data_IF_007539300350
#
_entry.id   IF_007539300350
#
_cell.length_a   1.000
_cell.length_b   1.000
_cell.length_c   1.000
_cell.angle_alpha   90.00
_cell.angle_beta   90.00
_cell.angle_gamma   90.00
#
_symmetry.space_group_name_H-M   'P 1'
#
loop_
_entity.id
_entity.type
_entity.pdbx_description
1 polymer ?
#
# COMPACT_ATOMS: atom_id res chain seq x y z
N UNK A 1 5.31 13.98 -3.63
CA UNK A 1 3.92 13.83 -3.72
C UNK A 1 2.89 14.32 -2.77
N UNK A 2 3.42 14.50 -1.17
CA UNK A 2 2.48 15.00 -0.74
C UNK A 2 3.20 16.12 0.24
N UNK A 3 2.59 17.11 0.48
CA UNK A 3 2.87 18.46 1.15
C UNK A 3 1.94 18.42 2.56
N UNK A 4 2.55 19.85 3.30
CA UNK A 4 2.00 19.55 4.43
C UNK A 4 0.68 18.92 5.01
N UNK A 5 0.53 18.17 6.04
CA UNK A 5 -0.61 17.55 6.62
C UNK A 5 -1.47 16.51 5.50
N UNK A 6 -1.37 16.32 4.49
CA UNK A 6 -1.88 15.53 3.59
C UNK A 6 -1.95 14.73 3.41
N UNK A 7 -0.47 13.72 3.49
CA UNK A 7 -0.57 12.20 4.09
C UNK A 7 -1.68 11.77 5.63
N UNK A 8 -1.92 13.14 6.72
CA UNK A 8 -2.55 12.33 7.41
C UNK A 8 -3.77 12.39 6.95
N UNK A 9 -4.08 13.23 6.00
CA UNK A 9 -5.64 12.44 5.64
C UNK A 9 -5.86 11.83 4.68
N UNK A 10 -4.75 11.08 4.11
CA UNK A 10 -4.97 9.93 3.51
C UNK A 10 -4.86 8.49 4.12
N UNK A 11 -3.84 8.90 5.24
CA UNK A 11 -3.69 8.03 6.16
C UNK A 11 -5.09 7.88 6.86
N UNK A 12 -6.12 8.65 7.26
CA UNK A 12 -6.44 8.80 8.32
C UNK A 12 -7.84 8.09 7.85
N UNK A 13 -8.00 8.24 5.99
CA UNK A 13 -8.96 7.94 4.97
C UNK A 13 -9.19 6.72 4.68
N UNK A 14 -7.78 5.72 4.94
CA UNK A 14 -7.48 4.56 4.54
C UNK A 14 -8.10 3.61 5.66
N UNK A 15 -7.58 4.10 7.17
CA UNK A 15 -7.90 3.36 8.35
C UNK A 15 -9.38 4.12 8.78
N UNK A 16 -10.44 4.93 8.11
CA UNK A 16 -11.58 4.67 8.26
C UNK A 16 -12.17 3.31 7.43
N UNK A 17 -12.15 3.18 6.49
CA UNK A 17 -12.54 2.29 5.92
C UNK A 17 -12.56 0.80 6.10
N UNK A 18 -11.20 0.92 7.01
CA UNK A 18 -11.21 -0.63 7.85
C UNK A 18 -9.70 -0.01 8.59
N UNK A 19 -9.72 -1.13 9.99
CA UNK A 19 -8.62 -0.80 10.99
C UNK A 19 -7.29 -1.12 10.20
N UNK A 20 -6.35 -1.02 10.39
CA UNK A 20 -4.65 -1.45 9.71
C UNK A 20 -3.53 -1.27 10.28
N UNK A 21 -2.50 -1.85 10.20
CA UNK A 21 -1.37 -1.73 10.47
C UNK A 21 -0.57 -0.83 9.40
N UNK A 22 0.23 0.21 10.26
CA UNK A 22 1.23 0.99 9.37
C UNK A 22 1.89 0.31 7.76
N UNK A 23 2.35 -1.13 8.19
CA UNK A 23 2.61 -1.76 6.74
C UNK A 23 1.50 -2.02 5.61
N UNK A 24 0.06 -1.86 6.30
CA UNK A 24 -0.92 -2.33 5.23
C UNK A 24 -1.52 -0.81 4.60
N UNK A 25 -0.70 0.25 5.67
CA UNK A 25 -1.12 1.72 4.79
C UNK A 25 -0.26 1.95 3.85
N UNK A 26 1.17 1.48 3.92
CA UNK A 26 1.87 1.58 2.89
C UNK A 26 1.75 0.86 1.78
N UNK A 27 1.17 -0.52 1.87
CA UNK A 27 1.04 -1.07 0.68
C UNK A 27 -0.59 -0.74 0.42
N UNK A 28 -1.58 -0.14 1.08
CA UNK A 28 -2.20 0.59 0.30
C UNK A 28 -1.74 1.78 -0.55
N UNK A 29 -1.35 2.63 0.19
CA UNK A 29 -0.90 4.03 -0.51
C UNK A 29 0.02 3.68 -2.02
N UNK A 30 0.88 2.26 -2.39
CA UNK A 30 1.56 1.68 -3.08
C UNK A 30 0.44 1.84 -4.50
N UNK A 31 -0.86 0.41 -3.71
CA UNK A 31 -1.66 0.24 -4.48
C UNK A 31 -2.20 1.48 -5.33
N UNK A 32 -2.90 1.98 -4.69
CA UNK A 32 -3.58 3.57 -5.15
C UNK A 32 -2.90 4.67 -6.35
N UNK A 33 -1.84 4.23 -5.83
CA UNK A 33 -0.53 5.19 -7.11
C UNK A 33 -0.06 3.92 -8.08
N UNK A 34 -0.56 2.25 -8.13
CA UNK A 34 -0.24 1.40 -9.14
C UNK A 34 1.89 1.76 -8.66
N UNK A 35 2.47 2.03 -8.10
CA UNK A 35 3.49 1.97 -7.21
C UNK A 35 4.18 2.87 -7.84
N UNK A 36 3.40 4.16 -7.70
CA UNK A 36 4.54 5.41 -8.05
C UNK A 36 4.89 5.82 -7.07
N UNK A 37 3.92 5.29 -6.05
CA UNK A 37 4.87 6.14 -4.44
C UNK A 37 4.55 4.78 -3.73
N UNK A 38 5.39 4.66 -2.81
CA UNK A 38 5.18 3.78 -1.54
C UNK A 38 6.06 4.89 -0.02
N UNK A 39 5.08 5.08 0.52
CA UNK A 39 5.64 6.15 1.89
C UNK A 39 6.73 4.74 2.31
N UNK A 40 7.83 5.74 2.94
CA UNK A 40 8.91 4.69 3.91
C UNK A 40 8.16 4.80 5.43
N UNK A 41 8.51 3.31 6.16
CA UNK A 41 8.32 3.64 7.67
C UNK A 41 8.40 4.58 8.14
N UNK A 42 9.72 5.49 8.15
CA UNK A 42 10.21 6.66 9.06
C UNK A 42 9.23 7.44 7.91
N UNK A 43 8.10 7.82 7.62
CA UNK A 43 7.36 8.94 7.15
C UNK A 43 6.20 8.40 8.06
N UNK A 44 5.55 7.07 7.58
CA UNK A 44 4.29 6.47 8.20
C UNK A 44 3.79 6.64 9.73
N UNK A 45 5.27 5.86 10.48
CA UNK A 45 5.10 6.08 12.16
C UNK A 45 4.67 6.87 12.61
N UNK A 46 6.05 8.38 11.96
CA UNK A 46 5.57 9.59 12.92
C UNK A 46 4.24 9.88 12.68
N UNK A 47 3.76 9.76 11.26
CA UNK A 47 2.63 10.09 10.91
C UNK A 47 1.46 9.73 11.91
N UNK A 48 1.35 8.42 12.02
CA UNK A 48 0.58 7.52 12.90
C UNK A 48 0.60 8.03 14.35
N UNK A 49 1.98 7.70 14.76
CA UNK A 49 2.11 9.16 16.21
C UNK A 49 1.17 10.10 16.28
N UNK A 50 1.10 10.84 15.67
CA UNK A 50 0.86 12.26 15.33
C UNK A 50 -0.46 11.95 15.28
N UNK A 51 -1.19 11.35 14.42
CA UNK A 51 -2.53 10.89 14.51
C UNK A 51 -3.27 10.51 15.89
N UNK A 52 -2.28 9.84 16.18
CA UNK A 52 -2.56 9.02 17.91
C UNK A 52 -2.46 10.38 18.61
N UNK A 53 -1.86 11.19 19.00
CA UNK A 53 -1.60 11.88 19.79
C UNK A 53 -2.78 13.13 19.62
N UNK A 54 -3.13 13.18 17.94
CA UNK A 54 -4.67 14.19 18.37
C UNK A 54 -5.78 13.58 18.62
N UNK A 55 -5.50 12.11 19.10
CA UNK A 55 -6.94 11.41 19.21
C UNK A 55 -7.52 10.86 17.91
N UNK A 56 -7.16 11.06 16.90
CA UNK A 56 -8.04 10.97 15.68
C UNK A 56 -7.69 9.63 15.57
N UNK A 57 -6.46 8.38 15.74
CA UNK A 57 -6.71 6.77 15.65
C UNK A 57 -6.31 6.20 17.07
N UNK A 58 -6.90 5.39 17.37
CA UNK A 58 -7.04 4.41 18.20
C UNK A 58 -6.65 3.50 18.42
N UNK A 59 -6.79 2.03 19.24
CA UNK A 59 -7.06 0.98 19.25
C UNK A 59 -7.68 0.19 18.83
N UNK A 60 -8.94 -0.98 18.48
CA UNK A 60 -10.13 -1.23 18.23
C UNK A 60 -10.08 -1.90 18.99
N UNK A 61 -11.76 -1.81 19.22
CA UNK A 61 -11.91 -2.59 20.98
C UNK A 61 -12.16 -3.53 20.71
N UNK A 62 -11.29 -4.56 20.13
CA UNK A 62 -11.08 -6.03 20.23
C UNK A 62 -10.01 -6.49 21.03
N UNK A 63 -10.64 -7.72 22.18
CA UNK A 63 -9.63 -8.51 22.68
C UNK A 63 -8.10 -8.94 22.05
N UNK A 64 -8.36 -8.89 20.42
CA UNK A 64 -7.16 -9.96 19.85
C UNK A 64 -5.92 -8.94 19.75
N UNK A 65 -5.04 -9.10 20.88
CA UNK A 65 -4.02 -8.15 21.08
C UNK A 65 -2.82 -8.46 20.58
N UNK A 66 -3.20 -9.31 19.39
CA UNK A 66 -1.50 -9.92 18.82
C UNK A 66 -1.15 -8.81 17.47
N UNK A 67 -1.91 -7.83 17.28
CA UNK A 67 -1.76 -6.40 16.23
C UNK A 67 -2.00 -5.19 15.98
N UNK A 68 -0.90 -4.20 16.51
CA UNK A 68 -1.06 -3.00 17.04
C UNK A 68 -1.95 -2.38 15.43
N UNK A 69 -3.17 -2.95 15.46
CA UNK A 69 -4.07 -1.89 14.56
C UNK A 69 -4.75 -0.63 14.78
N UNK A 70 -4.63 0.19 14.26
CA UNK A 70 -4.81 1.72 14.17
C UNK A 70 -6.44 1.86 13.81
N UNK A 71 -6.98 2.07 13.95
CA UNK A 71 -8.62 2.57 14.10
C UNK A 71 -9.06 3.69 14.51
N UNK A 72 -10.47 4.41 13.62
CA UNK A 72 -10.70 5.52 13.31
C UNK A 72 -11.63 6.10 14.77
N UNK A 73 -11.14 7.46 15.28
CA UNK A 73 -11.87 7.59 16.43
C UNK A 73 -13.26 8.74 15.90
N UNK A 74 -14.14 8.58 16.51
CA UNK A 74 -14.84 9.87 16.29
C UNK A 74 -14.85 10.78 15.90
N UNK A 75 -13.92 11.43 16.64
CA UNK A 75 -13.25 12.56 16.28
C UNK A 75 -12.29 12.63 14.82
N UNK A 76 -11.49 11.55 14.47
CA UNK A 76 -11.28 11.01 13.25
C UNK A 76 -11.82 11.21 12.06
N UNK A 77 -13.05 11.01 12.04
CA UNK A 77 -14.17 10.44 11.44
C UNK A 77 -14.81 12.35 11.22
N UNK A 78 -15.11 13.11 11.97
CA UNK A 78 -15.65 14.35 11.92
C UNK A 78 -14.57 14.82 11.09
N UNK A 79 -13.48 14.79 11.34
CA UNK A 79 -12.06 15.78 10.34
C UNK A 79 -12.14 15.46 9.23
N UNK A 80 -12.18 14.01 8.76
CA UNK A 80 -12.69 13.66 7.30
C UNK A 80 -13.79 14.09 7.01
N UNK A 81 -15.04 14.21 7.36
CA UNK A 81 -16.15 14.79 6.78
C UNK A 81 -15.59 16.49 6.37
N UNK A 82 -15.55 17.09 7.61
CA UNK A 82 -14.77 18.31 6.85
C UNK A 82 -14.02 18.53 5.90
N UNK A 83 -13.13 17.65 5.59
CA UNK A 83 -12.18 17.63 4.68
C UNK A 83 -11.93 16.78 3.69
N UNK A 84 -13.37 16.44 3.22
CA UNK A 84 -13.69 15.01 2.48
C UNK A 84 -13.64 15.79 0.73
N UNK A 85 -13.47 16.99 0.42
CA UNK A 85 -13.07 17.28 -0.92
C UNK A 85 -11.63 17.00 -1.13
N UNK A 86 -10.85 17.42 0.03
CA UNK A 86 -9.28 17.78 -0.12
C UNK A 86 -9.12 15.98 0.09
N UNK A 87 -9.56 15.38 0.85
CA UNK A 87 -9.19 13.61 0.54
C UNK A 87 -9.20 13.08 -0.44
N UNK A 88 -10.66 13.83 -1.16
CA UNK A 88 -11.25 13.21 -2.50
C UNK A 88 -9.90 13.55 -4.05
N UNK A 89 -9.35 14.53 -3.61
CA UNK A 89 -8.53 15.51 -4.19
C UNK A 89 -7.42 14.69 -4.50
N UNK A 90 -6.66 14.00 -2.69
CA UNK A 90 -5.54 13.74 -3.03
C UNK A 90 -5.93 12.38 -3.36
N UNK A 91 -6.85 11.71 -3.59
CA UNK A 91 -7.04 9.93 -4.00
C UNK A 91 -6.79 9.81 -5.41
N UNK A 92 -7.58 11.17 -5.94
CA UNK A 92 -7.76 11.06 -7.49
C UNK A 92 -6.51 11.34 -7.96
N UNK A 93 -5.43 12.47 -7.08
CA UNK A 93 -3.53 12.91 -7.44
C UNK A 93 -2.97 11.78 -7.32
N UNK A 94 -3.19 10.01 -6.11
CA UNK A 94 -2.53 9.28 -6.37
C UNK A 94 -2.84 8.56 -7.29
N UNK A 95 -4.14 8.39 -7.65
CA UNK A 95 -4.45 7.95 -8.83
C UNK A 95 -4.26 8.11 -10.10
N UNK A 96 -3.94 9.43 -10.60
CA UNK A 96 -3.86 10.14 -11.66
C UNK A 96 -2.02 9.59 -11.67
N UNK A 97 -1.37 9.64 -10.80
CA UNK A 97 -0.20 9.50 -11.05
C UNK A 97 0.45 8.03 -11.31
N UNK A 98 -0.40 7.10 -10.58
CA UNK A 98 -0.37 5.54 -11.38
C UNK A 98 -0.28 5.51 -12.94
N UNK A 99 -1.41 6.34 -13.35
CA UNK A 99 -1.98 6.32 -14.69
C UNK A 99 -1.33 7.20 -15.75
N UNK A 100 -0.71 8.00 -15.15
CA UNK A 100 0.24 8.91 -16.27
C UNK A 100 1.78 7.95 -16.26
N UNK A 101 2.11 7.22 -15.78
CA UNK A 101 3.49 6.23 -15.60
C UNK A 101 2.91 5.02 -16.53
N UNK A 102 1.75 5.18 -16.49
CA UNK A 102 0.45 3.85 -17.20
C UNK A 102 1.36 4.19 -18.63
N UNK A 103 0.96 5.14 -18.79
CA UNK A 103 1.01 5.45 -20.81
C UNK A 103 2.59 5.93 -21.18
N UNK A 104 2.97 5.40 -20.57
CA UNK A 104 4.55 6.38 -21.11
C UNK A 104 5.45 5.38 -20.82
N UNK A 105 5.41 4.35 -20.13
CA UNK A 105 6.83 3.80 -20.35
C UNK A 105 6.43 1.88 -19.85
N UNK A 106 6.41 1.76 -18.87
CA UNK A 106 5.73 0.66 -18.15
C UNK A 106 4.85 0.11 -18.28
N UNK A 107 4.10 -0.24 -19.53
CA UNK A 107 3.05 -1.00 -19.71
C UNK A 107 3.22 -2.46 -20.29
N UNK A 108 4.19 -2.29 -20.97
CA UNK A 108 4.33 -4.06 -21.03
C UNK A 108 5.23 -4.84 -20.09
N UNK A 109 5.98 -4.07 -19.02
CA UNK A 109 6.32 -4.55 -17.83
C UNK A 109 5.12 -4.96 -17.00
N UNK A 110 4.09 -3.80 -16.70
CA UNK A 110 3.10 -4.50 -16.05
C UNK A 110 2.25 -5.98 -16.33
N UNK A 111 2.23 -5.79 -17.41
CA UNK A 111 0.54 -6.54 -18.49
C UNK A 111 2.16 -7.74 -17.89
N UNK A 112 3.25 -8.11 -18.58
CA UNK A 112 3.75 -9.34 -17.65
C UNK A 112 3.75 -9.88 -16.06
N UNK A 113 4.13 -8.60 -15.35
CA UNK A 113 4.03 -8.52 -13.82
C UNK A 113 2.56 -9.46 -13.42
N UNK A 114 1.34 -9.11 -14.10
CA UNK A 114 -0.23 -9.36 -13.93
C UNK A 114 -0.41 -10.48 -14.61
N UNK A 115 0.78 -11.26 -15.42
CA UNK A 115 0.33 -12.46 -16.37
C UNK A 115 1.16 -13.53 -15.49
N UNK A 116 2.31 -12.80 -14.69
CA UNK A 116 2.96 -13.77 -14.03
C UNK A 116 2.13 -14.44 -12.38
N UNK A 117 1.71 -12.94 -12.27
CA UNK A 117 1.09 -13.33 -10.68
C UNK A 117 -0.37 -14.10 -10.77
N UNK A 118 -1.09 -14.00 -12.12
CA UNK A 118 -1.92 -15.16 -12.48
C UNK A 118 -1.41 -16.74 -12.36
N UNK A 119 -0.25 -16.84 -13.14
CA UNK A 119 -0.06 -18.03 -13.42
C UNK A 119 0.66 -18.74 -12.12
N UNK A 120 1.15 -17.88 -10.92
CA UNK A 120 1.99 -18.30 -9.67
C UNK A 120 0.84 -18.88 -8.87
N UNK A 121 -0.64 -17.63 -9.09
CA UNK A 121 -2.05 -18.33 -8.14
C UNK A 121 -2.29 -19.96 -8.23
N UNK A 122 -1.84 -20.24 -9.76
CA UNK A 122 -2.51 -21.23 -10.42
C UNK A 122 -1.74 -22.57 -9.80
N UNK A 123 -0.59 -21.61 -9.77
CA UNK A 123 0.73 -23.14 -9.78
C UNK A 123 1.22 -22.95 -7.99
N UNK A 124 1.08 -22.20 -7.47
CA UNK A 124 1.03 -22.56 -6.00
C UNK A 124 -0.53 -22.82 -5.01
N UNK A 125 -1.03 -23.25 -5.37
CA UNK A 125 -2.25 -24.26 -4.73
C UNK A 125 -1.77 -24.62 -3.76
N UNK A 126 -2.72 -24.67 -2.45
CA UNK A 126 -2.49 -25.81 -1.82
C UNK A 126 -2.56 -27.38 -1.85
N UNK A 127 -0.99 -27.73 -1.55
CA UNK A 127 -0.83 -29.07 -1.73
C UNK A 127 -0.01 -29.47 -2.36
N UNK A 128 1.03 -28.61 -3.57
CA UNK A 128 2.16 -28.08 -4.22
C UNK A 128 3.15 -28.70 -3.75
N UNK A 129 3.98 -29.04 -4.40
CA UNK A 129 5.17 -29.41 -3.99
C UNK A 129 6.46 -28.15 -4.01
N UNK A 130 6.97 -28.82 -2.35
CA UNK A 130 7.79 -27.95 -1.72
C UNK A 130 9.12 -27.50 -3.03
N UNK A 131 9.34 -28.32 -3.90
CA UNK A 131 10.52 -28.56 -5.08
C UNK A 131 9.98 -27.45 -5.53
N UNK A 132 8.74 -27.29 -6.27
CA UNK A 132 7.63 -26.71 -7.33
C UNK A 132 7.87 -25.45 -6.69
N UNK A 133 7.86 -25.13 -5.48
CA UNK A 133 8.28 -23.99 -4.87
C UNK A 133 9.25 -22.79 -4.78
N UNK A 134 10.42 -24.08 -4.56
CA UNK A 134 12.01 -23.53 -4.95
C UNK A 134 12.38 -23.26 -6.17
N UNK A 135 11.88 -24.00 -6.83
CA UNK A 135 11.99 -23.60 -8.79
C UNK A 135 11.42 -22.48 -9.37
N UNK A 136 10.54 -22.51 -8.89
CA UNK A 136 9.61 -21.18 -9.05
C UNK A 136 10.11 -19.70 -8.40
N UNK A 137 10.83 -20.25 -7.28
CA UNK A 137 11.46 -18.90 -6.38
C UNK A 137 12.79 -18.53 -7.19
N UNK A 138 13.74 -19.66 -8.08
CA UNK A 138 14.74 -19.22 -7.96
C UNK A 138 14.66 -18.74 -9.65
N UNK A 139 13.76 -18.91 -10.25
CA UNK A 139 13.16 -18.61 -11.48
C UNK A 139 12.98 -16.94 -11.40
N UNK A 140 12.33 -16.31 -10.71
CA UNK A 140 12.03 -15.13 -10.03
C UNK A 140 13.04 -14.66 -9.89
N UNK A 141 14.20 -14.60 -8.97
CA UNK A 141 15.66 -14.58 -8.74
C UNK A 141 16.25 -14.28 -9.71
N UNK A 142 16.72 -15.22 -10.42
CA UNK A 142 17.47 -15.75 -12.13
C UNK A 142 16.34 -14.16 -12.93
N UNK A 143 15.16 -13.88 -13.10
CA UNK A 143 14.76 -12.80 -13.72
C UNK A 143 15.33 -11.54 -13.30
N UNK A 144 14.89 -11.70 -11.89
CA UNK A 144 15.37 -10.35 -11.13
C UNK A 144 16.65 -9.89 -11.36
N UNK A 145 17.77 -10.84 -11.29
CA UNK A 145 19.45 -10.90 -11.87
C UNK A 145 19.52 -10.33 -12.99
N UNK A 146 19.22 -10.97 -13.89
CA UNK A 146 18.99 -10.37 -15.34
C UNK A 146 18.61 -8.90 -15.57
N UNK A 147 17.30 -8.13 -15.19
CA UNK A 147 17.08 -6.98 -14.97
C UNK A 147 17.79 -6.02 -14.42
N UNK A 148 18.40 -6.32 -13.20
CA UNK A 148 19.33 -5.75 -13.03
C UNK A 148 20.70 -5.02 -13.60
N UNK A 149 20.97 -6.57 -14.38
CA UNK A 149 22.17 -6.32 -15.39
C UNK A 149 21.87 -5.42 -16.15
N UNK A 150 20.44 -4.93 -16.84
CA UNK A 150 20.38 -4.08 -17.91
C UNK A 150 20.48 -2.62 -17.48
N UNK A 151 20.99 -2.40 -16.08
CA UNK A 151 20.88 -0.94 -15.95
C UNK A 151 22.82 -0.60 -15.24
N UNK A 152 23.58 -1.70 -15.69
CA UNK A 152 25.16 -1.23 -16.37
C UNK A 152 25.56 -1.50 -17.80
#
# INVERSE_FOLDING_TARGET
>A
MFEGGELRLVLLHLINSEPRHGYDLIRAIEGLSRGVYAPSPGVIYPTLTLLKDMELVGEPDTTDTQRKLFAITEQGKALLAENAKEVEGLLRRLAEAGEIRERTDAAPVRRAMQNLKSVLFDTLSPGVDKKVVLDVAALIDEAAQKIERLRS
#
